data_IF_743254920579
#
_entry.id   IF_743254920579
#
_cell.length_a   1.000
_cell.length_b   1.000
_cell.length_c   1.000
_cell.angle_alpha   90.00
_cell.angle_beta   90.00
_cell.angle_gamma   90.00
#
_symmetry.space_group_name_H-M   'P 1'
#
loop_
_entity.id
_entity.type
_entity.pdbx_description
1 polymer ?
#
# COMPACT_ATOMS: atom_id res chain seq x y z
N UNK A 1 -3.26 -14.55 2.29
CA UNK A 1 -2.20 -13.31 2.24
C UNK A 1 -1.51 -13.13 0.57
N UNK A 2 -2.31 -12.45 0.14
CA UNK A 2 -2.34 -12.34 -1.52
C UNK A 2 -0.94 -11.42 -1.71
N UNK A 3 -0.49 -10.37 -1.17
CA UNK A 3 0.79 -9.55 -1.52
C UNK A 3 2.30 -9.58 -1.11
N UNK A 4 2.47 -10.66 -0.77
CA UNK A 4 3.67 -11.32 -0.35
C UNK A 4 4.24 -10.30 1.19
N UNK A 5 3.16 -9.69 1.70
CA UNK A 5 4.21 -9.11 2.96
C UNK A 5 4.13 -9.99 3.78
N UNK A 6 5.62 -10.06 4.61
CA UNK A 6 5.28 -11.22 5.69
C UNK A 6 5.31 -10.68 6.88
N UNK A 7 4.15 -10.59 7.07
CA UNK A 7 3.13 -10.70 8.43
C UNK A 7 3.62 -11.61 9.59
N UNK A 8 3.60 -11.28 10.66
CA UNK A 8 4.11 -11.68 12.25
C UNK A 8 3.17 -12.47 11.96
N UNK A 9 3.50 -13.73 12.71
CA UNK A 9 2.35 -15.28 12.81
C UNK A 9 2.94 -16.07 14.22
N UNK A 10 1.82 -16.20 14.22
CA UNK A 10 1.64 -16.98 15.42
C UNK A 10 2.05 -18.64 15.58
N UNK A 11 2.52 -19.10 16.29
CA UNK A 11 2.99 -20.85 16.21
C UNK A 11 2.04 -21.86 15.14
N UNK A 12 0.86 -21.57 15.28
CA UNK A 12 -0.24 -22.01 14.32
C UNK A 12 -0.29 -21.27 13.01
N UNK A 13 0.22 -20.21 12.58
CA UNK A 13 0.73 -20.01 11.13
C UNK A 13 -0.52 -18.64 11.08
N UNK A 14 -1.12 -18.73 11.69
CA UNK A 14 -1.68 -17.82 11.68
C UNK A 14 -1.47 -15.97 11.64
N UNK A 15 -2.27 -15.22 11.48
CA UNK A 15 -1.42 -13.62 11.44
C UNK A 15 -1.51 -13.32 12.62
N UNK A 16 -0.38 -13.22 13.68
CA UNK A 16 -0.11 -12.49 14.81
C UNK A 16 -0.65 -10.79 14.83
N UNK A 17 -1.47 -10.39 15.72
CA UNK A 17 -1.98 -9.16 16.09
C UNK A 17 -1.19 -8.92 17.80
N UNK A 18 -0.72 -7.40 17.67
CA UNK A 18 -0.21 -6.96 18.61
C UNK A 18 -1.11 -5.75 19.08
N UNK A 19 -1.20 -5.09 20.20
CA UNK A 19 -1.78 -3.89 20.68
C UNK A 19 -0.96 -2.17 20.61
N UNK A 20 -1.93 -1.40 20.47
CA UNK A 20 -1.44 -0.38 20.01
C UNK A 20 -2.27 0.76 20.52
N UNK A 21 -1.42 1.95 20.58
CA UNK A 21 -2.38 3.13 20.92
C UNK A 21 -3.55 3.09 22.26
N UNK A 22 -2.96 2.24 22.92
CA UNK A 22 -4.77 2.26 23.97
C UNK A 22 -5.29 1.17 24.11
N UNK A 23 -5.51 0.47 23.05
CA UNK A 23 -6.83 -0.49 22.69
C UNK A 23 -6.40 -1.52 23.27
N UNK A 24 -7.63 -1.69 23.78
CA UNK A 24 -7.83 -3.21 24.92
C UNK A 24 -7.58 -4.57 24.22
N UNK A 25 -7.59 -4.32 22.33
CA UNK A 25 -8.11 -5.70 22.22
C UNK A 25 -7.28 -5.21 21.08
N UNK A 26 -5.94 -6.61 20.97
CA UNK A 26 -4.91 -6.76 19.71
C UNK A 26 -5.40 -6.97 18.77
N UNK A 27 -5.56 -6.13 17.61
CA UNK A 27 -6.33 -6.14 16.47
C UNK A 27 -5.33 -5.51 15.25
N UNK A 28 -4.27 -5.27 15.77
CA UNK A 28 -3.09 -4.54 14.97
C UNK A 28 -2.36 -5.23 14.24
N UNK A 29 -2.20 -6.01 13.11
CA UNK A 29 -1.21 -6.52 12.23
C UNK A 29 -0.28 -5.66 12.14
N UNK A 30 1.18 -6.49 11.92
CA UNK A 30 2.83 -6.08 11.78
C UNK A 30 3.11 -6.32 10.95
N UNK A 31 4.55 -6.26 10.18
CA UNK A 31 5.30 -6.90 10.12
C UNK A 31 6.64 -6.26 11.00
N UNK A 32 7.19 -6.86 12.19
CA UNK A 32 8.37 -6.28 13.04
C UNK A 32 8.07 -4.95 12.80
N UNK A 33 9.13 -4.16 12.86
CA UNK A 33 9.20 -2.47 13.13
C UNK A 33 9.18 -2.35 11.64
N UNK A 34 8.96 -2.89 10.20
CA UNK A 34 9.24 -2.55 9.10
C UNK A 34 7.54 -2.61 8.42
N UNK A 35 6.66 -2.68 9.02
CA UNK A 35 5.22 -2.86 8.41
C UNK A 35 5.36 -2.25 7.73
N UNK A 36 5.03 -0.41 7.31
CA UNK A 36 5.09 0.44 6.48
C UNK A 36 5.85 0.42 4.90
N UNK A 37 7.35 -0.36 5.26
CA UNK A 37 7.80 -0.32 4.11
C UNK A 37 7.90 -1.47 3.50
N UNK A 38 7.52 -2.78 4.10
CA UNK A 38 6.81 -4.02 3.58
C UNK A 38 5.72 -3.90 3.12
N UNK A 39 4.89 -3.00 3.40
CA UNK A 39 3.54 -2.97 2.54
C UNK A 39 3.75 -2.04 1.57
N UNK A 40 4.69 -0.76 1.20
CA UNK A 40 5.35 -0.25 0.13
C UNK A 40 5.75 -0.72 -1.05
N UNK A 41 6.37 -1.89 -0.03
CA UNK A 41 7.24 -2.64 -0.91
C UNK A 41 6.18 -4.14 -2.03
N UNK A 42 5.31 -4.53 -1.39
CA UNK A 42 4.25 -5.06 -1.71
C UNK A 42 3.54 -4.73 -3.25
N UNK A 43 2.80 -3.31 -2.38
CA UNK A 43 1.83 -2.91 -3.47
C UNK A 43 2.70 -2.13 -4.98
N UNK A 44 3.78 -1.99 -4.22
CA UNK A 44 4.70 -1.17 -5.72
C UNK A 44 5.32 -2.49 -6.42
N UNK A 45 5.32 -3.96 -6.15
CA UNK A 45 5.61 -4.81 -6.95
C UNK A 45 4.56 -5.37 -8.02
N UNK A 46 3.19 -5.55 -7.07
CA UNK A 46 2.02 -5.49 -7.88
C UNK A 46 1.96 -4.80 -8.84
N UNK A 47 2.28 -2.78 -8.52
CA UNK A 47 2.10 -1.80 -9.49
C UNK A 47 2.96 -2.10 -10.49
N UNK A 48 4.37 -2.66 -10.33
CA UNK A 48 5.52 -2.89 -11.54
C UNK A 48 5.06 -3.97 -12.38
N UNK A 49 4.19 -5.00 -11.56
CA UNK A 49 3.83 -5.84 -12.76
C UNK A 49 2.59 -5.10 -13.82
N UNK A 50 1.84 -4.95 -13.25
CA UNK A 50 1.02 -3.93 -14.48
C UNK A 50 1.12 -2.90 -15.07
N UNK A 51 2.24 -2.11 -14.90
CA UNK A 51 3.33 -1.31 -15.90
C UNK A 51 3.81 -2.33 -17.19
N UNK A 52 4.27 -3.55 -16.24
CA UNK A 52 4.90 -4.06 -17.22
C UNK A 52 3.67 -5.20 -18.63
N UNK A 53 2.93 -5.29 -17.72
CA UNK A 53 1.83 -5.63 -18.72
C UNK A 53 0.96 -4.87 -19.58
N UNK A 54 1.35 -3.41 -19.32
CA UNK A 54 0.65 -2.24 -19.81
C UNK A 54 -0.74 -1.88 -19.63
N UNK A 55 -1.10 -2.32 -18.56
CA UNK A 55 -2.93 -1.99 -18.34
C UNK A 55 -2.43 -0.49 -17.09
N UNK A 56 -1.49 -0.53 -16.79
CA UNK A 56 -0.56 0.55 -16.31
C UNK A 56 0.53 1.86 -17.00
N UNK A 57 0.53 3.19 -16.92
CA UNK A 57 0.98 4.34 -17.36
C UNK A 57 1.75 4.66 -16.15
N UNK A 58 3.35 4.53 -15.53
CA UNK A 58 3.89 5.32 -14.82
C UNK A 58 4.45 6.72 -15.54
N UNK A 59 4.47 7.84 -14.66
CA UNK A 59 5.23 9.31 -14.79
C UNK A 59 6.15 9.28 -14.11
N UNK A 60 7.28 9.01 -13.56
CA UNK A 60 8.18 9.42 -11.89
C UNK A 60 8.77 10.59 -12.36
N UNK A 61 8.79 10.90 -11.33
CA UNK A 61 9.34 12.28 -11.25
C UNK A 61 8.60 13.79 -12.17
N UNK A 62 7.42 13.26 -11.87
CA UNK A 62 6.42 14.12 -12.80
C UNK A 62 5.92 14.86 -11.64
N UNK A 63 6.00 16.41 -10.96
CA UNK A 63 5.01 16.95 -10.40
C UNK A 63 3.68 17.46 -11.27
N UNK A 64 2.42 17.43 -10.02
CA UNK A 64 1.37 18.04 -10.68
C UNK A 64 0.91 19.49 -10.32
N UNK A 65 1.01 20.26 -11.34
CA UNK A 65 1.19 21.54 -11.19
C UNK A 65 -0.22 22.05 -10.97
N UNK A 66 -1.56 21.67 -11.39
CA UNK A 66 -2.74 22.38 -11.32
C UNK A 66 -3.84 21.25 -11.96
N UNK A 67 -4.60 21.98 -11.70
CA UNK A 67 -6.11 21.15 -12.19
C UNK A 67 -7.04 22.02 -13.65
N UNK A 68 -6.91 21.01 -14.56
CA UNK A 68 -7.40 21.66 -15.51
C UNK A 68 -9.23 21.93 -15.22
N UNK A 69 -9.83 22.77 -15.42
CA UNK A 69 -11.41 23.01 -14.64
C UNK A 69 -12.18 23.31 -16.47
N UNK A 70 -13.43 22.73 -16.38
CA UNK A 70 -14.17 22.97 -17.52
C UNK A 70 -15.62 22.86 -17.20
N UNK A 71 -16.08 24.30 -17.13
CA UNK A 71 -17.73 24.23 -16.32
C UNK A 71 -17.54 23.86 -14.93
N UNK A 72 -16.63 24.03 -14.06
CA UNK A 72 -16.50 23.91 -12.62
C UNK A 72 -16.40 22.32 -12.43
N UNK A 73 -15.73 21.50 -13.68
CA UNK A 73 -15.38 19.92 -13.75
C UNK A 73 -13.94 19.88 -13.78
N UNK A 74 -13.05 19.15 -13.07
CA UNK A 74 -12.01 18.38 -13.31
C UNK A 74 -12.45 17.41 -15.08
N UNK A 75 -11.44 18.31 -15.70
CA UNK A 75 -11.01 17.27 -17.58
C UNK A 75 -9.64 17.34 -17.49
N UNK A 76 -8.57 17.10 -16.64
CA UNK A 76 -7.15 17.26 -16.87
C UNK A 76 -6.11 17.53 -15.25
N UNK A 77 -5.26 17.39 -15.33
CA UNK A 77 -3.94 17.68 -14.54
C UNK A 77 -2.65 17.91 -15.07
#
# INVERSE_FOLDING_TARGET
VAQGVPFAREYGGLLDNRSFGGAQVSRTFYARGQTGQQLLLGAYQALVKEVGSGSVQMFPRTEMLDVVLVDGQARGI
#
